data_IF_824321659429
#
_entry.id   IF_824321659429
#
_cell.length_a   1.000
_cell.length_b   1.000
_cell.length_c   1.000
_cell.angle_alpha   90.00
_cell.angle_beta   90.00
_cell.angle_gamma   90.00
#
_symmetry.space_group_name_H-M   'P 1'
#
loop_
_entity.id
_entity.type
_entity.pdbx_description
1 polymer ?
#
# COMPACT_ATOMS: atom_id res chain seq x y z
N UNK A 1 28.30 4.93 -6.53
CA UNK A 1 26.35 4.57 -6.86
C UNK A 1 26.29 6.16 -6.68
N UNK A 2 26.38 6.39 -7.70
CA UNK A 2 25.58 7.78 -8.24
C UNK A 2 24.45 7.95 -7.66
N UNK A 3 23.55 8.74 -6.67
CA UNK A 3 22.56 8.55 -6.28
C UNK A 3 21.11 9.45 -7.19
N UNK A 4 20.54 8.91 -7.23
CA UNK A 4 19.15 9.37 -8.30
C UNK A 4 19.50 11.10 -7.77
N UNK A 5 19.65 11.93 -8.50
CA UNK A 5 19.63 13.50 -8.20
C UNK A 5 18.04 13.27 -8.97
N UNK A 6 16.88 13.95 -7.98
CA UNK A 6 15.92 14.19 -8.51
C UNK A 6 16.23 15.86 -9.09
N UNK A 7 15.74 15.81 -10.52
CA UNK A 7 15.86 17.39 -11.28
C UNK A 7 14.95 17.99 -10.03
N UNK A 8 15.32 19.29 -9.84
CA UNK A 8 14.95 20.54 -9.22
C UNK A 8 13.37 20.69 -9.63
N UNK A 9 12.35 20.22 -9.82
CA UNK A 9 10.59 20.85 -10.17
C UNK A 9 11.02 22.46 -9.91
N UNK A 10 11.38 22.70 -10.62
CA UNK A 10 11.36 24.56 -11.36
C UNK A 10 10.13 24.70 -11.97
N UNK A 11 9.02 24.52 -10.71
CA UNK A 11 7.65 24.96 -11.21
C UNK A 11 7.44 27.08 -11.14
N UNK A 12 7.58 27.31 -12.42
CA UNK A 12 7.56 28.78 -12.79
C UNK A 12 6.24 28.97 -13.68
N UNK A 13 4.76 28.60 -12.98
CA UNK A 13 3.81 29.17 -13.18
C UNK A 13 3.84 30.52 -13.72
N UNK A 14 3.39 30.76 -15.44
CA UNK A 14 3.34 31.77 -15.80
C UNK A 14 2.11 32.38 -15.57
N UNK A 15 1.72 33.84 -15.70
CA UNK A 15 0.66 34.60 -15.23
C UNK A 15 -0.54 34.63 -15.62
N UNK A 16 -0.55 34.31 -16.93
CA UNK A 16 -1.61 33.79 -17.47
C UNK A 16 -2.23 32.32 -17.22
N UNK A 17 -2.00 31.11 -16.80
CA UNK A 17 -2.09 30.00 -16.40
C UNK A 17 -2.26 30.11 -14.92
N UNK A 18 -1.73 31.43 -14.13
CA UNK A 18 -2.21 31.33 -12.71
C UNK A 18 -3.56 32.43 -12.79
N UNK A 19 -4.00 33.34 -13.05
CA UNK A 19 -4.65 33.57 -13.33
C UNK A 19 -5.90 32.73 -13.95
N UNK A 20 -6.12 31.73 -14.79
CA UNK A 20 -6.81 30.50 -14.91
C UNK A 20 -7.52 29.90 -13.75
N UNK A 21 -6.05 28.83 -13.14
CA UNK A 21 -5.80 28.50 -12.35
C UNK A 21 -6.58 29.09 -10.34
N UNK A 22 -6.86 30.45 -10.67
CA UNK A 22 -7.18 31.63 -9.86
C UNK A 22 -8.46 31.62 -9.91
N UNK A 23 -9.12 31.36 -10.79
CA UNK A 23 -10.83 31.57 -11.23
C UNK A 23 -11.23 29.65 -11.32
N UNK A 24 -10.37 29.15 -11.35
CA UNK A 24 -10.78 27.37 -11.31
C UNK A 24 -10.72 26.65 -9.67
N UNK A 25 -11.21 25.52 -10.04
CA UNK A 25 -11.54 25.02 -8.38
C UNK A 25 -10.28 24.62 -7.70
N UNK A 26 -9.51 24.41 -8.69
CA UNK A 26 -7.85 24.07 -8.69
C UNK A 26 -7.05 25.18 -8.58
N UNK A 27 -6.49 25.76 -7.52
CA UNK A 27 -5.90 26.98 -7.45
C UNK A 27 -4.36 26.66 -7.55
N UNK A 28 -3.44 28.13 -7.89
CA UNK A 28 -2.58 27.78 -8.05
C UNK A 28 -1.63 27.71 -6.76
N UNK A 29 -2.29 28.06 -5.63
CA UNK A 29 -1.80 27.46 -4.21
C UNK A 29 -1.69 25.96 -4.34
N UNK A 30 -3.03 25.50 -4.38
CA UNK A 30 -2.63 23.41 -4.59
C UNK A 30 -1.45 23.28 -5.45
N UNK A 31 -1.20 23.59 -6.55
CA UNK A 31 -0.12 23.34 -7.42
C UNK A 31 0.85 23.44 -6.63
N UNK A 32 1.59 24.87 -5.76
CA UNK A 32 2.24 24.99 -5.21
C UNK A 32 2.46 24.23 -3.95
N UNK A 33 1.95 23.66 -3.59
CA UNK A 33 1.57 23.36 -2.48
C UNK A 33 1.84 21.81 -2.65
N UNK A 34 1.23 21.15 -3.76
CA UNK A 34 1.70 19.90 -3.82
C UNK A 34 3.35 19.63 -3.98
N UNK A 35 3.50 20.99 -4.90
CA UNK A 35 5.16 21.16 -5.79
C UNK A 35 5.90 20.83 -4.26
N UNK A 36 5.41 21.42 -3.15
CA UNK A 36 6.51 21.71 -1.88
C UNK A 36 6.28 20.78 -1.00
N UNK A 37 5.09 19.61 -0.64
CA UNK A 37 5.40 18.72 -0.19
C UNK A 37 5.92 17.56 -1.03
N UNK A 38 5.98 17.62 -2.53
CA UNK A 38 7.07 16.66 -2.84
C UNK A 38 8.28 16.82 -2.75
N UNK A 39 8.86 17.96 -2.97
CA UNK A 39 10.27 18.61 -2.65
C UNK A 39 10.44 18.06 -1.07
N UNK A 40 9.46 18.10 -0.33
CA UNK A 40 10.03 17.98 0.85
C UNK A 40 9.91 16.22 1.23
N UNK A 41 9.44 15.79 0.46
CA UNK A 41 9.39 14.12 0.68
C UNK A 41 10.38 13.86 0.21
N UNK A 42 10.66 13.94 -1.20
CA UNK A 42 11.99 13.57 -2.14
C UNK A 42 13.11 14.16 -1.01
N UNK A 43 13.37 15.03 -0.07
CA UNK A 43 14.31 15.48 0.60
C UNK A 43 14.52 14.48 1.95
N UNK A 44 13.74 13.73 2.07
CA UNK A 44 13.55 12.66 3.07
C UNK A 44 14.93 12.13 2.57
N UNK A 45 15.91 11.35 3.17
CA UNK A 45 16.42 10.34 3.19
C UNK A 45 15.84 8.88 3.17
N UNK A 46 15.88 7.86 2.99
CA UNK A 46 15.47 6.20 2.83
C UNK A 46 16.71 5.48 2.70
N UNK A 47 16.90 4.48 3.76
CA UNK A 47 17.44 3.83 4.13
C UNK A 47 17.81 2.48 2.90
N UNK A 48 16.79 2.90 1.64
CA UNK A 48 16.61 1.29 1.05
C UNK A 48 16.45 2.04 -0.41
N UNK A 49 16.83 3.25 -0.69
CA UNK A 49 16.05 3.25 -2.78
C UNK A 49 16.97 2.39 -3.65
N UNK A 50 16.05 1.76 -4.48
CA UNK A 50 16.60 0.55 -5.64
C UNK A 50 15.79 0.84 -6.47
N UNK A 51 15.47 0.35 -7.32
CA UNK A 51 15.37 0.33 -8.41
C UNK A 51 13.52 0.27 -8.28
N UNK A 52 13.20 -0.78 -7.53
CA UNK A 52 11.81 -1.36 -7.34
C UNK A 52 11.24 -0.34 -6.39
N UNK A 53 12.11 0.49 -5.58
CA UNK A 53 11.12 1.36 -4.70
C UNK A 53 11.32 2.69 -5.26
N UNK A 54 12.06 2.89 -6.42
CA UNK A 54 11.86 3.68 -7.18
C UNK A 54 10.56 4.20 -7.88
N UNK A 55 10.32 3.49 -8.30
CA UNK A 55 8.97 3.19 -9.25
C UNK A 55 7.73 3.48 -7.79
N UNK A 56 8.00 2.88 -6.91
CA UNK A 56 6.89 2.98 -6.25
C UNK A 56 6.53 4.16 -5.52
N UNK A 57 7.37 4.69 -5.12
CA UNK A 57 7.94 6.25 -4.94
C UNK A 57 7.43 7.05 -6.02
N UNK A 58 7.73 6.87 -7.02
CA UNK A 58 6.83 7.75 -8.12
C UNK A 58 5.31 7.57 -8.40
N UNK A 59 5.33 6.70 -8.47
CA UNK A 59 3.38 6.09 -8.11
C UNK A 59 2.98 6.61 -6.87
N UNK A 60 3.19 6.47 -6.12
CA UNK A 60 3.23 7.36 -4.71
C UNK A 60 2.97 9.16 -4.86
N UNK A 61 3.88 9.63 -5.74
CA UNK A 61 3.91 11.11 -6.39
C UNK A 61 2.97 11.19 -6.96
N UNK A 62 2.30 10.38 -8.07
CA UNK A 62 1.19 10.33 -9.28
C UNK A 62 -0.15 10.44 -8.14
N UNK A 63 0.16 9.64 -7.29
CA UNK A 63 -1.30 9.04 -6.71
C UNK A 63 -1.92 10.69 -5.86
N UNK A 64 -0.57 11.32 -4.89
CA UNK A 64 -0.60 12.46 -4.24
C UNK A 64 -0.76 13.22 -5.13
N UNK A 65 -0.59 13.52 -6.07
CA UNK A 65 -1.09 14.83 -7.29
C UNK A 65 -2.56 14.68 -7.83
N UNK A 66 -2.58 13.46 -7.73
CA UNK A 66 -4.26 12.59 -8.14
C UNK A 66 -5.52 13.23 -6.92
N UNK A 67 -4.74 12.96 -5.74
CA UNK A 67 -5.98 13.10 -4.39
C UNK A 67 -6.26 14.74 -4.56
N UNK A 68 -4.95 15.48 -4.68
CA UNK A 68 -5.03 16.66 -4.31
C UNK A 68 -5.36 17.71 -5.51
N UNK A 69 -5.68 17.06 -6.38
CA UNK A 69 -5.89 17.93 -8.02
C UNK A 69 -6.76 17.70 -8.35
N UNK A 70 -6.93 16.37 -9.29
CA UNK A 70 -8.42 15.57 -9.95
C UNK A 70 -9.21 15.41 -9.57
N UNK A 71 -8.87 14.32 -7.96
CA UNK A 71 -10.17 14.28 -7.23
C UNK A 71 -10.92 15.44 -6.62
N UNK A 72 -10.17 16.45 -6.34
CA UNK A 72 -10.47 17.36 -5.48
C UNK A 72 -11.72 18.18 -6.76
N UNK A 73 -11.31 18.18 -8.02
CA UNK A 73 -12.03 19.13 -9.12
C UNK A 73 -12.99 18.04 -9.32
N UNK A 74 -13.52 16.58 -9.51
CA UNK A 74 -13.94 15.90 -9.93
C UNK A 74 -15.27 16.16 -8.36
N UNK A 75 -14.99 16.01 -7.39
CA UNK A 75 -15.82 16.00 -6.29
C UNK A 75 -16.43 17.22 -5.90
N UNK A 76 -15.78 18.15 -6.69
CA UNK A 76 -16.84 19.74 -6.60
C UNK A 76 -17.72 20.14 -7.51
N UNK A 77 -17.58 19.38 -8.81
CA UNK A 77 -17.97 19.99 -9.75
C UNK A 77 -19.46 19.87 -9.32
N UNK A 78 -20.47 20.82 -9.83
CA UNK A 78 -21.72 20.92 -9.43
C UNK A 78 -22.86 20.71 -10.29
N UNK A 79 -22.26 19.83 -11.42
CA UNK A 79 -23.16 19.39 -12.26
C UNK A 79 -23.92 18.25 -12.07
N UNK A 80 -25.03 17.97 -12.18
CA UNK A 80 -25.94 16.86 -11.78
C UNK A 80 -25.33 15.58 -12.28
N UNK A 81 -25.27 15.69 -13.79
CA UNK A 81 -25.15 14.11 -14.36
C UNK A 81 -23.68 13.38 -13.55
N UNK A 82 -22.82 14.45 -12.97
CA UNK A 82 -21.15 13.97 -12.76
C UNK A 82 -21.50 13.56 -10.94
N UNK A 83 -22.20 14.05 -10.28
CA UNK A 83 -22.83 13.91 -8.81
C UNK A 83 -23.48 12.33 -8.65
N UNK A 84 -24.42 12.15 -9.52
CA UNK A 84 -25.17 11.34 -9.98
C UNK A 84 -23.94 9.95 -10.29
N UNK A 85 -22.82 10.37 -10.99
CA UNK A 85 -22.11 9.39 -11.61
C UNK A 85 -21.38 9.27 -9.87
N UNK A 86 -20.58 9.85 -9.84
CA UNK A 86 -19.75 10.11 -8.46
C UNK A 86 -20.53 9.38 -7.41
N UNK A 87 -21.82 9.63 -7.23
CA UNK A 87 -23.13 8.63 -6.15
C UNK A 87 -23.13 7.08 -6.55
N UNK A 88 -22.96 6.60 -7.91
CA UNK A 88 -23.28 5.67 -8.19
C UNK A 88 -21.73 4.78 -8.15
N UNK A 89 -20.47 5.33 -8.00
CA UNK A 89 -19.32 5.34 -7.75
C UNK A 89 -19.23 4.23 -6.23
N UNK A 90 -19.50 5.69 -5.56
CA UNK A 90 -19.78 5.48 -3.72
C UNK A 90 -20.38 4.36 -3.60
N UNK A 91 -21.86 4.47 -3.92
CA UNK A 91 -22.32 3.17 -3.80
C UNK A 91 -21.87 1.73 -4.05
N UNK A 92 -21.77 1.83 -4.83
CA UNK A 92 -21.07 0.46 -6.09
C UNK A 92 -19.61 0.21 -5.03
N UNK A 93 -19.29 1.41 -4.12
CA UNK A 93 -18.02 0.67 -3.26
C UNK A 93 -18.50 0.19 -2.09
N UNK A 94 -19.51 0.52 -1.57
CA UNK A 94 -20.24 0.47 -0.65
C UNK A 94 -20.75 -1.27 -0.65
N UNK A 95 -21.43 -1.89 -1.75
CA UNK A 95 -22.33 -2.65 -2.21
C UNK A 95 -20.95 -3.77 -2.39
N UNK A 96 -19.78 -3.13 -2.58
CA UNK A 96 -18.32 -4.47 -2.89
C UNK A 96 -17.93 -4.91 -1.66
N UNK A 97 -17.70 -3.98 -0.87
CA UNK A 97 -17.52 -3.97 0.56
C UNK A 97 -18.13 -4.42 1.80
N UNK A 98 -19.59 -4.58 1.69
CA UNK A 98 -20.14 -5.89 2.07
C UNK A 98 -20.99 -7.10 1.62
N UNK A 99 -20.22 -7.34 -0.12
CA UNK A 99 -20.41 -8.10 -0.32
C UNK A 99 -19.18 -9.41 -0.16
N UNK A 100 -17.95 -8.37 -0.47
CA UNK A 100 -16.52 -9.55 -0.53
C UNK A 100 -15.99 -10.15 0.24
N UNK A 101 -16.06 -11.42 0.08
CA UNK A 101 -15.17 -12.61 0.88
C UNK A 101 -14.42 -13.78 0.22
N UNK A 102 -13.89 -14.18 1.16
CA UNK A 102 -12.91 -15.57 0.62
C UNK A 102 -13.77 -16.47 -0.11
N UNK A 103 -14.70 -16.02 -0.96
CA UNK A 103 -15.57 -16.59 -1.80
C UNK A 103 -15.60 -16.45 -3.55
N UNK A 104 -14.62 -17.37 -4.40
CA UNK A 104 -14.13 -16.85 -5.76
C UNK A 104 -15.80 -16.63 -6.59
N UNK A 105 -16.43 -16.98 -6.11
CA UNK A 105 -17.90 -16.09 -6.77
C UNK A 105 -18.58 -15.10 -6.60
N UNK A 106 -18.09 -15.01 -5.14
CA UNK A 106 -18.71 -13.41 -4.70
C UNK A 106 -17.85 -12.45 -4.56
N UNK A 107 -16.03 -12.58 -5.12
CA UNK A 107 -14.84 -11.81 -5.88
C UNK A 107 -15.14 -11.22 -7.46
N UNK A 108 -15.52 -12.86 -7.93
CA UNK A 108 -15.89 -12.59 -9.72
C UNK A 108 -17.26 -11.66 -9.59
N UNK A 109 -18.09 -11.54 -8.44
CA UNK A 109 -19.71 -10.78 -8.58
C UNK A 109 -19.15 -9.56 -8.39
N UNK A 110 -18.65 -9.08 -7.54
CA UNK A 110 -17.97 -7.74 -6.88
C UNK A 110 -17.21 -7.12 -8.06
N UNK A 111 -16.00 -7.79 -8.92
CA UNK A 111 -15.46 -7.45 -9.89
C UNK A 111 -16.35 -6.97 -11.29
N UNK A 112 -17.47 -8.12 -11.52
CA UNK A 112 -18.43 -7.73 -12.64
C UNK A 112 -19.31 -6.69 -12.29
N UNK A 113 -20.10 -5.94 -11.21
CA UNK A 113 -20.22 -5.39 -10.21
C UNK A 113 -19.56 -3.73 -10.88
N UNK A 114 -18.23 -3.42 -10.32
CA UNK A 114 -17.30 -2.74 -10.96
C UNK A 114 -17.13 -2.19 -12.33
N UNK A 115 -16.84 -3.71 -13.21
CA UNK A 115 -16.80 -3.55 -14.51
C UNK A 115 -17.82 -3.26 -15.14
N UNK A 116 -19.03 -3.25 -14.87
CA UNK A 116 -19.97 -2.99 -15.41
C UNK A 116 -20.26 -1.45 -15.11
N UNK A 117 -19.79 -1.05 -13.94
CA UNK A 117 -20.05 0.74 -13.64
C UNK A 117 -19.12 1.37 -14.61
N UNK A 118 -17.78 0.86 -14.29
CA UNK A 118 -16.76 1.10 -15.45
C UNK A 118 -17.16 1.46 -16.94
N UNK A 119 -17.31 0.58 -17.79
CA UNK A 119 -18.24 0.30 -18.85
C UNK A 119 -19.04 0.95 -19.16
N UNK A 120 -19.77 1.72 -18.51
CA UNK A 120 -20.99 2.65 -18.20
C UNK A 120 -20.65 3.48 -18.45
N UNK A 121 -19.89 4.23 -17.51
CA UNK A 121 -18.70 5.16 -17.06
C UNK A 121 -17.94 5.58 -18.54
N UNK A 122 -17.15 4.89 -19.17
CA UNK A 122 -16.76 4.47 -20.46
C UNK A 122 -17.46 5.44 -21.87
N UNK A 123 -18.84 4.82 -21.70
CA UNK A 123 -19.33 5.71 -22.47
C UNK A 123 -20.04 7.29 -22.75
N UNK A 124 -19.57 7.45 -21.51
CA UNK A 124 -19.75 8.92 -21.36
C UNK A 124 -18.36 9.76 -21.96
N UNK A 125 -17.50 8.63 -22.63
CA UNK A 125 -16.50 9.40 -23.24
C UNK A 125 -15.62 10.34 -22.36
N UNK A 126 -15.73 10.12 -20.80
CA UNK A 126 -15.05 11.03 -20.02
C UNK A 126 -13.30 10.26 -20.01
N UNK A 127 -12.71 10.27 -19.84
CA UNK A 127 -11.41 9.11 -19.71
C UNK A 127 -10.99 9.96 -18.30
N UNK A 128 -10.89 11.29 -17.55
CA UNK A 128 -11.13 11.15 -16.14
C UNK A 128 -12.16 11.10 -15.34
N UNK A 129 -13.65 10.83 -15.85
CA UNK A 129 -14.56 10.21 -14.77
C UNK A 129 -14.29 8.94 -14.73
N UNK A 130 -13.82 8.28 -15.89
CA UNK A 130 -13.36 6.98 -15.49
C UNK A 130 -12.18 6.10 -15.05
N UNK A 131 -10.80 7.53 -14.97
CA UNK A 131 -9.77 6.89 -13.68
C UNK A 131 -10.20 7.63 -12.50
N UNK A 132 -11.01 8.15 -12.21
CA UNK A 132 -11.96 8.58 -10.50
C UNK A 132 -12.91 7.19 -10.20
N UNK A 133 -13.53 6.62 -11.34
CA UNK A 133 -14.00 5.43 -10.91
C UNK A 133 -13.24 4.04 -10.54
N UNK A 134 -12.09 3.94 -11.13
CA UNK A 134 -10.89 3.30 -10.62
C UNK A 134 -10.02 3.28 -9.70
N UNK A 135 -9.79 4.72 -9.57
CA UNK A 135 -9.27 5.54 -8.50
C UNK A 135 -9.92 5.32 -7.22
N UNK A 136 -11.23 5.76 -7.12
CA UNK A 136 -12.23 5.38 -5.96
C UNK A 136 -12.32 4.04 -5.72
N UNK A 137 -12.27 3.06 -6.64
CA UNK A 137 -12.81 1.66 -6.14
C UNK A 137 -11.49 1.07 -5.22
N UNK A 138 -10.30 1.95 -6.04
CA UNK A 138 -9.22 1.03 -5.41
C UNK A 138 -8.78 1.50 -4.00
N UNK A 139 -8.80 2.94 -3.37
CA UNK A 139 -9.48 3.79 -2.42
C UNK A 139 -10.32 3.22 -1.69
N UNK A 140 -11.55 2.95 -2.03
CA UNK A 140 -12.80 2.76 -1.48
C UNK A 140 -12.04 1.28 -0.49
N UNK A 141 -11.43 0.53 -1.41
CA UNK A 141 -11.31 -0.88 -0.98
C UNK A 141 -10.18 -0.60 0.24
N UNK A 142 -8.90 -0.08 0.15
CA UNK A 142 -8.11 -0.23 0.93
C UNK A 142 -8.51 0.88 2.39
N UNK A 143 -9.27 1.87 2.18
CA UNK A 143 -10.31 2.39 3.29
C UNK A 143 -10.62 0.99 4.30
N UNK A 144 -11.11 -0.36 3.79
CA UNK A 144 -11.14 -1.09 5.05
C UNK A 144 -10.56 -1.52 6.01
N UNK A 145 -9.20 -0.98 5.41
CA UNK A 145 -7.77 -1.24 6.47
C UNK A 145 -7.34 -0.32 7.53
N UNK A 146 -8.01 0.58 7.33
CA UNK A 146 -8.13 2.00 8.19
C UNK A 146 -8.65 1.55 9.70
N UNK A 147 -7.85 1.92 10.88
CA UNK A 147 -7.73 1.42 12.41
C UNK A 147 -9.13 1.49 12.75
N UNK A 148 -10.03 2.36 12.76
CA UNK A 148 -11.65 1.88 12.98
C UNK A 148 -12.18 1.22 12.29
N UNK A 149 -12.05 0.58 11.17
CA UNK A 149 -12.80 -0.32 9.97
C UNK A 149 -12.03 -1.61 10.47
N UNK A 150 -10.80 -1.83 10.05
CA UNK A 150 -10.11 -3.35 10.62
C UNK A 150 -10.44 -4.39 11.28
N UNK A 151 -11.59 -3.83 12.64
CA UNK A 151 -11.55 -4.75 13.54
C UNK A 151 -12.89 -5.13 13.28
N UNK A 152 -13.63 -4.16 12.37
CA UNK A 152 -15.67 -4.12 12.30
C UNK A 152 -15.51 -4.87 10.46
N UNK A 153 -14.73 -4.79 9.77
CA UNK A 153 -14.58 -4.76 8.06
C UNK A 153 -15.05 -6.66 8.49
N UNK A 154 -16.25 -6.21 7.22
CA UNK A 154 -16.65 -7.99 6.96
C UNK A 154 -15.79 -8.61 5.53
N UNK A 155 -15.18 -7.89 5.03
CA UNK A 155 -14.46 -7.99 4.16
C UNK A 155 -12.76 -8.65 4.87
N UNK A 156 -12.60 -9.75 4.29
CA UNK A 156 -11.79 -11.11 4.45
C UNK A 156 -9.90 -10.26 3.95
N UNK A 157 -9.39 -10.10 4.00
CA UNK A 157 -7.89 -10.00 3.71
C UNK A 157 -7.97 -10.39 2.11
N UNK A 158 -7.57 -11.82 2.33
CA UNK A 158 -7.59 -12.45 0.63
C UNK A 158 -8.77 -12.03 0.05
N UNK A 159 -10.08 -12.17 0.23
CA UNK A 159 -11.20 -11.55 -0.67
C UNK A 159 -10.98 -10.25 -1.15
N UNK A 160 -10.26 -9.15 -0.60
CA UNK A 160 -9.56 -7.99 -0.78
C UNK A 160 -8.88 -7.52 -1.95
N UNK A 161 -7.31 -8.59 -1.54
CA UNK A 161 -6.45 -9.17 -2.37
C UNK A 161 -7.37 -9.64 -3.77
N UNK A 162 -7.83 -11.13 -3.66
CA UNK A 162 -8.41 -11.23 -4.87
C UNK A 162 -9.18 -10.42 -6.13
N UNK A 163 -10.09 -9.61 -5.15
CA UNK A 163 -10.95 -8.39 -6.07
C UNK A 163 -10.10 -7.23 -6.79
N UNK A 164 -8.74 -6.88 -5.89
CA UNK A 164 -7.66 -5.90 -6.50
C UNK A 164 -7.07 -6.42 -7.69
N UNK A 165 -6.39 -8.05 -7.32
CA UNK A 165 -5.83 -8.49 -8.37
C UNK A 165 -6.28 -8.64 -9.57
N UNK A 166 -8.06 -8.77 -9.55
CA UNK A 166 -8.90 -8.65 -10.60
C UNK A 166 -8.65 -7.55 -11.94
N UNK A 167 -9.00 -6.40 -10.40
CA UNK A 167 -9.30 -5.01 -11.02
C UNK A 167 -7.67 -4.74 -11.35
N UNK A 168 -7.01 -4.64 -11.53
CA UNK A 168 -4.86 -4.69 -11.61
C UNK A 168 -4.53 -5.71 -12.80
N UNK A 169 -5.31 -6.99 -13.05
CA UNK A 169 -4.94 -7.41 -14.19
C UNK A 169 -5.48 -6.89 -15.39
N UNK A 170 -7.07 -6.30 -15.25
CA UNK A 170 -7.81 -6.06 -16.08
C UNK A 170 -7.53 -4.33 -16.57
N UNK A 171 -7.48 -3.72 -15.92
CA UNK A 171 -7.15 -2.33 -16.06
C UNK A 171 -5.78 -1.79 -16.23
N UNK A 172 -5.27 -1.62 -17.38
CA UNK A 172 -3.45 -1.07 -17.11
C UNK A 172 -3.50 -0.15 -16.49
N UNK A 173 -3.84 0.84 -15.92
CA UNK A 173 -4.22 1.62 -15.17
C UNK A 173 -3.88 1.93 -13.61
N UNK A 174 -4.20 0.19 -13.25
CA UNK A 174 -5.06 0.13 -11.75
C UNK A 174 -3.70 -0.54 -11.68
N UNK A 175 -2.82 -0.90 -11.76
CA UNK A 175 -1.35 -1.35 -11.09
C UNK A 175 -0.82 0.04 -10.82
N UNK A 176 -0.37 1.27 -11.58
CA UNK A 176 0.02 2.26 -11.25
C UNK A 176 -0.98 3.00 -10.00
N UNK A 177 -1.93 3.05 -9.98
CA UNK A 177 -3.08 3.41 -9.05
C UNK A 177 -2.81 2.88 -7.83
N UNK A 178 -2.81 1.87 -7.90
CA UNK A 178 -3.14 0.75 -6.55
C UNK A 178 -1.54 1.21 -6.22
N UNK A 179 -0.21 0.54 -6.75
CA UNK A 179 1.10 1.02 -5.97
C UNK A 179 0.93 2.33 -5.62
N UNK A 180 0.02 3.60 -6.04
CA UNK A 180 0.59 4.64 -5.39
C UNK A 180 -0.06 4.57 -4.48
N UNK A 181 -1.79 4.20 -4.42
CA UNK A 181 -2.61 4.83 -3.21
C UNK A 181 -2.47 3.81 -1.95
N UNK A 182 -1.84 2.30 -2.16
CA UNK A 182 -1.33 1.96 -0.81
C UNK A 182 0.11 2.26 -0.48
N UNK A 183 1.15 3.02 -1.28
CA UNK A 183 2.27 3.47 -0.23
C UNK A 183 1.88 4.54 0.00
N UNK A 184 0.99 5.66 -0.42
CA UNK A 184 0.54 6.70 0.33
C UNK A 184 0.23 6.20 1.22
N UNK A 185 -1.31 5.62 1.62
CA UNK A 185 -1.86 5.44 2.40
C UNK A 185 -1.04 4.55 3.75
N UNK A 186 -0.31 3.80 3.33
CA UNK A 186 1.04 3.02 4.09
C UNK A 186 2.50 2.97 3.64
N UNK A 187 3.29 3.67 4.34
CA UNK A 187 4.16 3.35 3.41
C UNK A 187 5.50 2.18 3.19
N UNK A 188 5.30 1.38 4.45
CA UNK A 188 5.48 0.08 4.39
C UNK A 188 5.32 -1.16 3.42
N UNK A 189 4.53 -0.80 2.57
CA UNK A 189 4.04 -1.53 1.85
C UNK A 189 5.17 -1.56 0.74
N UNK A 190 5.75 -0.09 0.77
CA UNK A 190 7.47 -0.78 0.21
C UNK A 190 7.99 -0.48 0.85
N UNK A 191 8.85 -1.44 1.27
CA UNK A 191 10.06 -1.26 2.27
C UNK A 191 10.99 -0.52 2.46
N UNK A 192 10.91 0.57 1.98
CA UNK A 192 11.38 1.60 2.64
C UNK A 192 11.32 2.80 4.20
N UNK A 193 12.44 3.08 4.10
CA UNK A 193 12.44 3.50 6.56
C UNK A 193 12.92 5.00 5.46
N UNK A 194 12.34 5.94 6.47
CA UNK A 194 13.28 6.95 7.62
C UNK A 194 14.44 6.67 7.67
N UNK A 195 15.56 7.55 7.02
CA UNK A 195 16.96 7.39 7.81
C UNK A 195 16.92 8.24 8.98
N UNK A 196 17.21 8.06 10.10
CA UNK A 196 17.67 9.04 10.69
C UNK A 196 18.57 10.18 10.90
N UNK A 197 18.18 11.20 10.39
CA UNK A 197 19.26 12.67 10.19
C UNK A 197 19.22 13.44 10.96
N UNK A 198 19.88 14.65 11.08
CA UNK A 198 19.77 15.59 11.99
C UNK A 198 18.82 16.41 11.54
N UNK A 199 18.56 16.35 9.97
CA UNK A 199 17.58 17.41 9.94
C UNK A 199 15.93 16.82 9.81
N UNK A 200 16.11 15.24 10.01
CA UNK A 200 14.56 14.68 10.71
C UNK A 200 14.34 14.52 12.06
N UNK A 201 15.27 15.23 13.36
CA UNK A 201 15.62 15.01 14.24
C UNK A 201 14.89 16.39 14.58
N UNK A 202 15.11 17.50 14.25
CA UNK A 202 15.08 18.51 14.19
C UNK A 202 13.65 19.18 13.91
N UNK A 203 12.77 18.47 12.86
CA UNK A 203 11.98 18.44 11.95
C UNK A 203 10.60 18.68 13.08
N UNK A 204 9.74 19.67 13.36
CA UNK A 204 8.34 19.19 14.62
C UNK A 204 7.38 18.00 13.74
N UNK A 205 7.12 17.37 14.61
CA UNK A 205 6.57 16.03 14.25
C UNK A 205 4.63 16.41 13.64
N UNK A 206 4.17 17.42 13.68
CA UNK A 206 3.18 18.18 12.66
C UNK A 206 4.19 18.34 11.85
N UNK A 207 4.86 18.91 11.22
CA UNK A 207 5.74 19.14 10.00
C UNK A 207 5.66 18.05 9.14
N UNK A 208 6.47 16.84 9.97
CA UNK A 208 6.74 15.65 9.72
C UNK A 208 5.27 14.42 9.20
N UNK A 209 4.12 14.76 9.30
CA UNK A 209 3.11 14.14 9.26
C UNK A 209 2.04 14.67 8.48
N UNK A 210 2.71 15.92 7.86
CA UNK A 210 2.19 16.81 6.49
C UNK A 210 2.70 15.80 5.62
N UNK A 211 3.54 15.52 5.49
CA UNK A 211 4.73 14.89 4.59
C UNK A 211 3.88 13.20 4.30
N UNK A 212 4.20 12.37 5.70
CA UNK A 212 4.18 10.81 5.15
C UNK A 212 3.14 10.32 5.91
N UNK A 213 1.90 11.36 6.74
CA UNK A 213 0.90 10.91 7.40
C UNK A 213 1.46 10.31 8.29
N UNK A 214 0.36 10.99 10.08
CA UNK A 214 0.58 10.56 10.94
C UNK A 214 0.78 9.05 11.18
N UNK A 215 -0.31 8.33 10.51
CA UNK A 215 -0.71 7.01 10.62
C UNK A 215 0.85 6.05 10.04
N UNK A 216 1.78 6.62 9.01
CA UNK A 216 2.86 5.84 8.96
C UNK A 216 4.17 6.17 9.72
N UNK A 217 3.85 7.03 10.60
CA UNK A 217 5.05 7.14 11.94
C UNK A 217 5.02 5.78 12.65
N UNK A 218 6.51 5.48 12.15
CA UNK A 218 7.40 3.93 12.56
C UNK A 218 7.44 3.70 14.00
N UNK A 219 7.11 4.87 14.97
CA UNK A 219 7.32 4.93 16.40
C UNK A 219 6.01 5.21 16.98
N UNK A 220 4.97 4.93 16.13
CA UNK A 220 3.83 5.30 17.04
C UNK A 220 2.95 3.78 16.52
N UNK A 221 3.16 3.20 18.06
CA UNK A 221 3.10 1.57 17.81
C UNK A 221 1.85 1.21 17.90
N UNK A 222 0.58 1.98 18.21
CA UNK A 222 -0.58 1.64 18.08
C UNK A 222 -1.44 1.55 16.73
N UNK A 223 -0.26 1.88 15.65
CA UNK A 223 -0.77 1.64 14.39
C UNK A 223 0.18 0.23 13.90
N UNK A 224 0.44 -0.80 14.53
CA UNK A 224 1.17 -1.73 14.13
C UNK A 224 0.17 -2.86 13.15
N UNK A 225 -1.13 -2.65 13.61
CA UNK A 225 -2.02 -3.73 13.17
C UNK A 225 -2.24 -3.19 11.62
N UNK A 226 -2.59 -1.79 11.97
CA UNK A 226 -2.29 -1.19 10.17
C UNK A 226 -1.42 -1.63 9.28
N UNK A 227 -0.49 -1.52 9.78
CA UNK A 227 1.13 -1.84 9.05
C UNK A 227 0.75 -2.98 8.36
N UNK A 228 0.01 -4.00 9.43
CA UNK A 228 0.05 -5.37 9.50
C UNK A 228 -1.05 -5.74 8.26
N UNK A 229 -2.00 -5.04 8.20
CA UNK A 229 -3.20 -5.03 7.31
C UNK A 229 -2.67 -4.94 5.81
N UNK A 230 -2.51 -4.09 5.39
CA UNK A 230 -1.54 -2.90 4.36
C UNK A 230 -0.96 -4.05 4.06
N UNK A 231 0.79 -4.81 4.49
CA UNK A 231 1.07 -5.04 4.52
C UNK A 231 0.94 -6.63 3.82
N UNK A 232 0.42 -7.76 4.83
CA UNK A 232 -0.79 -8.58 4.41
C UNK A 232 -1.68 -8.20 2.93
N UNK A 233 -2.13 -7.15 2.53
CA UNK A 233 -2.69 -7.13 1.38
C UNK A 233 -2.28 -7.40 0.36
N UNK A 234 -1.01 -6.17 0.54
CA UNK A 234 0.00 -6.07 -0.30
C UNK A 234 0.64 -7.03 -1.24
N UNK A 235 1.34 -8.47 0.00
CA UNK A 235 1.83 -9.52 -0.41
C UNK A 235 0.92 -10.22 -1.14
N UNK A 236 -0.39 -10.82 -0.59
CA UNK A 236 -1.47 -11.53 -0.93
C UNK A 236 -2.00 -11.33 -2.27
N UNK A 237 -2.26 -9.81 -2.87
CA UNK A 237 -2.26 -9.73 -3.99
C UNK A 237 -1.18 -10.00 -4.93
N UNK A 238 0.48 -10.06 -4.63
CA UNK A 238 1.41 -10.52 -5.96
C UNK A 238 1.00 -11.91 -5.41
N UNK A 239 1.06 -12.76 -4.64
CA UNK A 239 0.78 -14.31 -4.31
C UNK A 239 -0.36 -14.56 -5.19
N UNK A 240 -1.23 -14.08 -5.21
CA UNK A 240 -2.26 -14.42 -6.57
C UNK A 240 -2.20 -14.10 -7.58
N UNK A 241 -1.43 -12.60 -8.10
CA UNK A 241 -0.79 -12.46 -9.16
C UNK A 241 0.18 -13.12 -9.62
N UNK A 242 0.85 -13.87 -9.12
CA UNK A 242 1.93 -14.83 -9.11
C UNK A 242 2.98 -14.32 -9.17
N UNK A 243 3.61 -13.38 -8.81
CA UNK A 243 4.42 -11.82 -8.92
C UNK A 243 5.94 -12.34 -7.65
N UNK A 244 6.25 -13.35 -8.24
CA UNK A 244 7.23 -13.87 -7.22
C UNK A 244 8.37 -12.99 -6.98
N UNK A 245 8.60 -11.88 -8.25
CA UNK A 245 9.68 -10.70 -7.66
C UNK A 245 9.44 -9.90 -6.79
N UNK A 246 8.21 -9.72 -6.77
CA UNK A 246 7.72 -8.13 -5.72
C UNK A 246 7.79 -9.17 -4.35
N UNK A 247 6.88 -10.28 -4.09
CA UNK A 247 7.06 -11.01 -3.15
C UNK A 247 8.53 -11.22 -2.70
N UNK A 248 9.51 -12.04 -3.32
CA UNK A 248 11.27 -12.06 -2.85
C UNK A 248 11.76 -10.74 -2.51
N UNK A 249 11.30 -9.76 -3.57
CA UNK A 249 12.13 -8.18 -3.55
C UNK A 249 11.62 -7.82 -2.02
N UNK A 250 10.52 -8.07 -1.63
CA UNK A 250 9.88 -7.13 -0.42
C UNK A 250 10.11 -7.43 0.97
N UNK A 251 10.20 -9.32 1.12
CA UNK A 251 11.29 -9.86 1.93
C UNK A 251 12.60 -9.78 1.96
N UNK A 252 13.32 -9.84 0.61
CA UNK A 252 14.62 -9.81 1.16
C UNK A 252 15.04 -8.14 1.64
N UNK A 253 14.18 -6.84 0.89
CA UNK A 253 14.88 -5.53 1.27
C UNK A 253 14.50 -5.49 2.71
N UNK A 254 13.43 -6.05 3.71
CA UNK A 254 12.25 -5.89 4.49
C UNK A 254 13.90 -6.44 5.32
N UNK A 255 14.63 -7.83 4.64
CA UNK A 255 15.23 -8.09 6.34
C UNK A 255 16.63 -7.33 6.14
N UNK A 256 17.29 -6.92 5.28
CA UNK A 256 18.15 -6.05 5.40
C UNK A 256 18.24 -4.90 5.91
N UNK A 257 16.79 -4.42 5.64
CA UNK A 257 16.60 -3.27 5.97
C UNK A 257 16.26 -2.99 8.05
N UNK A 258 15.87 -4.07 8.00
CA UNK A 258 15.66 -4.74 9.97
C UNK A 258 17.45 -4.59 10.04
N UNK A 259 18.25 -5.49 9.52
CA UNK A 259 19.92 -6.10 10.00
C UNK A 259 20.32 -4.18 10.14
N UNK A 260 20.01 -3.07 9.45
CA UNK A 260 20.33 -1.93 9.61
C UNK A 260 20.41 -1.26 10.77
N UNK A 261 18.33 -0.85 10.31
CA UNK A 261 18.22 -0.28 11.28
C UNK A 261 17.55 -1.00 12.74
N UNK A 262 17.28 -1.75 13.04
CA UNK A 262 16.82 -2.76 14.17
C UNK A 262 15.87 -1.27 14.98
N UNK A 263 14.51 -1.54 14.35
CA UNK A 263 13.65 -0.96 15.34
C UNK A 263 12.41 -1.73 15.03
N UNK A 264 11.64 -1.68 15.97
CA UNK A 264 10.30 -2.53 16.34
C UNK A 264 9.36 -2.83 15.74
N UNK A 265 9.34 -1.77 14.51
CA UNK A 265 8.39 -1.84 13.58
C UNK A 265 8.59 -3.42 12.61
N UNK A 266 9.82 -3.74 12.27
CA UNK A 266 10.82 -4.86 11.89
C UNK A 266 9.69 -5.73 12.47
N UNK A 267 9.46 -6.03 13.43
CA UNK A 267 8.67 -7.64 14.20
C UNK A 267 7.35 -7.50 13.41
N UNK A 268 6.53 -6.47 13.77
CA UNK A 268 5.13 -6.32 12.89
C UNK A 268 5.05 -6.63 11.61
N UNK A 269 6.02 -6.23 10.95
CA UNK A 269 6.56 -6.11 8.93
C UNK A 269 6.62 -7.48 8.72
N UNK A 270 7.92 -8.35 9.64
CA UNK A 270 8.44 -9.38 9.36
C UNK A 270 7.05 -10.56 9.45
N UNK A 271 6.51 -10.57 10.95
CA UNK A 271 5.58 -11.59 10.80
C UNK A 271 4.37 -11.33 10.07
N UNK A 272 4.04 -9.69 9.15
CA UNK A 272 3.05 -9.72 8.54
C UNK A 272 3.54 -10.19 7.00
N UNK A 273 4.63 -10.04 6.60
CA UNK A 273 4.98 -10.59 5.29
C UNK A 273 5.41 -11.83 5.41
N UNK A 274 5.58 -13.11 7.02
CA UNK A 274 5.70 -14.24 6.69
C UNK A 274 4.49 -15.04 6.69
N UNK A 275 3.42 -14.78 7.69
CA UNK A 275 2.22 -15.18 7.64
C UNK A 275 1.17 -15.26 6.35
N UNK A 276 1.28 -14.38 5.39
CA UNK A 276 0.89 -14.55 4.14
C UNK A 276 1.50 -15.05 3.01
N UNK A 277 2.80 -14.90 2.93
CA UNK A 277 3.52 -15.76 1.91
C UNK A 277 4.73 -16.57 2.31
N UNK A 278 4.76 -16.98 3.40
CA UNK A 278 5.75 -18.23 4.44
C UNK A 278 5.48 -19.65 2.91
N UNK A 279 4.40 -20.04 3.04
CA UNK A 279 3.67 -20.96 2.23
C UNK A 279 4.37 -20.77 0.61
N UNK A 280 4.17 -19.54 0.01
CA UNK A 280 4.33 -19.47 -1.08
C UNK A 280 5.62 -19.21 -1.56
N UNK A 281 6.17 -18.95 -0.41
CA UNK A 281 7.70 -18.78 -1.10
C UNK A 281 8.72 -19.97 -0.62
N UNK A 282 8.44 -20.99 -0.03
CA UNK A 282 8.53 -22.34 0.33
C UNK A 282 8.43 -22.85 -0.73
N UNK A 283 7.07 -22.76 -1.34
CA UNK A 283 7.32 -23.56 -2.65
C UNK A 283 7.57 -23.11 -3.84
N UNK A 284 7.88 -21.89 -4.16
CA UNK A 284 8.47 -21.20 -5.12
C UNK A 284 9.76 -21.31 -5.27
N UNK A 285 10.48 -21.07 -3.99
CA UNK A 285 11.91 -20.64 -3.89
C UNK A 285 13.02 -22.00 -3.42
N UNK A 286 11.86 -22.82 -2.53
CA UNK A 286 12.88 -23.97 -1.43
C UNK A 286 13.52 -23.82 -0.69
N UNK A 287 14.81 -24.26 -0.79
CA UNK A 287 15.93 -24.30 -0.30
C UNK A 287 16.45 -22.62 -0.36
N UNK A 288 16.29 -21.93 -0.82
CA UNK A 288 16.77 -20.28 -0.79
C UNK A 288 15.65 -19.44 0.11
N UNK A 289 14.31 -19.85 0.01
CA UNK A 289 13.76 -19.62 1.63
C UNK A 289 13.90 -19.88 3.00
N UNK A 290 14.23 -21.48 3.09
CA UNK A 290 15.29 -22.38 4.06
C UNK A 290 15.94 -21.57 4.83
N UNK A 291 16.89 -21.14 3.61
CA UNK A 291 18.16 -20.46 4.12
C UNK A 291 18.30 -19.41 4.48
N UNK A 292 17.10 -18.10 3.87
CA UNK A 292 16.65 -16.83 4.16
C UNK A 292 16.05 -16.97 5.91
N UNK A 293 14.71 -18.23 6.24
CA UNK A 293 14.86 -18.37 7.27
C UNK A 293 15.13 -18.82 8.26
N UNK A 294 16.13 -19.27 7.84
CA UNK A 294 17.26 -20.17 9.07
C UNK A 294 18.39 -18.59 9.27
N UNK A 295 19.10 -18.03 8.19
CA UNK A 295 19.52 -16.64 8.73
C UNK A 295 18.20 -15.68 9.51
N UNK A 296 16.91 -15.52 9.60
CA UNK A 296 15.81 -14.91 9.89
C UNK A 296 16.39 -15.56 12.15
N UNK A 297 16.13 -16.76 12.06
CA UNK A 297 16.18 -16.74 12.78
C UNK A 297 17.54 -17.00 14.06
N UNK A 298 18.57 -17.57 13.37
CA UNK A 298 19.98 -17.68 14.01
C UNK A 298 20.89 -15.96 14.24
N UNK A 299 20.34 -14.79 13.20
CA UNK A 299 20.99 -13.90 12.85
C UNK A 299 20.36 -12.78 13.03
N UNK A 300 19.24 -12.40 12.24
CA UNK A 300 18.77 -11.59 12.16
C UNK A 300 17.77 -11.07 13.69
N UNK A 301 16.70 -12.15 14.14
CA UNK A 301 16.07 -11.72 15.18
C UNK A 301 16.62 -12.03 16.18
N UNK A 302 17.56 -12.49 17.04
CA UNK A 302 18.19 -12.21 18.37
C UNK A 302 19.32 -11.09 17.90
N UNK A 303 19.58 -10.11 16.92
CA UNK A 303 19.74 -8.62 16.95
C UNK A 303 18.83 -7.71 17.64
N UNK A 304 17.73 -8.24 16.62
CA UNK A 304 16.62 -7.27 17.10
C UNK A 304 16.52 -6.93 18.62
N UNK A 305 15.88 -8.58 19.34
CA UNK A 305 15.92 -8.87 20.48
C UNK A 305 17.17 -7.68 21.72
N UNK A 306 18.00 -8.00 20.69
CA UNK A 306 19.18 -7.39 21.69
C UNK A 306 19.06 -5.99 22.09
N UNK A 307 18.74 -5.38 20.72
CA UNK A 307 18.36 -3.73 20.95
C UNK A 307 17.19 -3.85 21.71
N UNK A 308 16.10 -4.49 21.01
CA UNK A 308 14.74 -4.26 22.60
C UNK A 308 15.30 -4.14 23.73
N UNK A 309 16.15 -4.85 24.45
CA UNK A 309 16.98 -5.26 25.71
C UNK A 309 17.65 -3.70 25.74
N UNK A 310 18.31 -2.92 24.90
CA UNK A 310 19.12 -1.73 25.07
C UNK A 310 18.13 -0.82 25.26
N UNK A 311 17.11 -0.53 24.41
CA UNK A 311 16.06 0.75 24.39
C UNK A 311 14.82 0.13 24.38
N UNK A 312 14.07 -0.55 25.49
CA UNK A 312 13.47 -0.88 25.55
C UNK A 312 11.98 0.10 25.22
N UNK A 313 10.81 -0.53 24.07
CA UNK A 313 9.19 0.84 23.78
C UNK A 313 8.94 1.05 25.27
N UNK A 314 8.16 2.33 25.10
CA UNK A 314 7.23 2.72 26.30
C UNK A 314 6.58 1.67 26.87
N UNK A 315 6.27 1.43 28.39
CA UNK A 315 5.42 0.20 29.02
C UNK A 315 3.95 0.62 28.26
N UNK A 316 3.57 1.48 27.80
CA UNK A 316 2.33 1.66 27.18
C UNK A 316 1.94 0.18 25.96
N UNK A 317 3.38 0.41 25.36
CA UNK A 317 3.30 -0.11 23.99
C UNK A 317 4.02 -1.44 23.57
N UNK A 318 4.75 -2.15 24.71
CA UNK A 318 5.93 -3.21 24.91
C UNK A 318 4.86 -4.10 24.99
N UNK A 319 3.54 -4.31 25.19
CA UNK A 319 3.16 -5.55 25.07
C UNK A 319 2.39 -5.84 23.59
N UNK A 320 2.10 -4.74 22.87
CA UNK A 320 1.94 -4.82 21.47
C UNK A 320 3.44 -5.31 20.70
N UNK A 321 4.61 -4.96 21.05
CA UNK A 321 5.69 -5.08 20.09
C UNK A 321 6.17 -6.76 20.79
N UNK A 322 5.65 -6.89 21.91
CA UNK A 322 6.13 -8.90 22.88
C UNK A 322 4.96 -9.34 22.10
N UNK A 323 3.78 -8.85 21.44
CA UNK A 323 2.55 -9.78 20.81
C UNK A 323 3.30 -10.17 19.30
N UNK A 324 4.12 -9.42 18.63
CA UNK A 324 4.54 -9.26 17.64
C UNK A 324 5.91 -10.76 17.71
N UNK A 325 7.00 -10.70 18.18
CA UNK A 325 7.72 -11.45 19.12
C UNK A 325 7.34 -12.92 19.39
N UNK A 326 6.45 -12.55 20.23
CA UNK A 326 5.93 -14.33 20.39
C UNK A 326 5.13 -15.07 19.35
N UNK A 327 4.36 -14.04 18.71
CA UNK A 327 3.44 -14.82 17.21
C UNK A 327 4.79 -15.46 15.88
N UNK A 328 6.14 -14.53 16.03
CA UNK A 328 7.34 -15.00 15.15
C UNK A 328 7.77 -16.23 15.56
N UNK A 329 7.62 -16.27 17.29
CA UNK A 329 8.65 -17.46 17.55
C UNK A 329 7.73 -18.61 17.23
N UNK A 330 6.36 -18.44 17.70
CA UNK A 330 5.52 -19.59 17.93
C UNK A 330 5.35 -20.20 16.76
N UNK A 331 4.94 -19.19 15.37
CA UNK A 331 4.03 -19.90 13.82
C UNK A 331 5.63 -19.77 13.16
N UNK A 332 6.78 -19.18 12.69
CA UNK A 332 7.60 -18.66 12.09
C UNK A 332 8.97 -19.79 12.38
N UNK A 333 9.62 -19.28 13.74
CA UNK A 333 10.94 -19.71 13.87
C UNK A 333 10.89 -21.24 14.82
N UNK A 334 9.88 -21.16 15.43
CA UNK A 334 10.47 -22.44 16.52
C UNK A 334 10.27 -24.06 15.04
N UNK A 335 9.79 -23.86 14.55
CA UNK A 335 9.25 -24.84 13.67
C UNK A 335 9.16 -24.49 12.09
N UNK A 336 10.70 -24.17 11.50
CA UNK A 336 11.20 -23.95 10.51
C UNK A 336 10.29 -24.94 9.11
N UNK A 337 10.25 -26.14 9.34
CA UNK A 337 9.83 -26.96 9.11
C UNK A 337 7.56 -26.48 8.58
N UNK A 338 7.28 -25.66 9.53
CA UNK A 338 6.16 -25.66 9.47
C UNK A 338 5.42 -24.53 8.96
N UNK A 339 5.07 -24.35 7.49
CA UNK A 339 4.70 -23.56 6.52
C UNK A 339 2.84 -23.63 6.09
N UNK A 340 2.58 -24.29 6.72
CA UNK A 340 0.44 -24.04 7.04
C UNK A 340 0.12 -23.49 5.93
N UNK A 341 -0.30 -23.41 4.87
CA UNK A 341 -1.52 -22.79 4.44
C UNK A 341 -1.82 -21.09 4.78
N UNK A 342 -2.07 -20.08 4.64
CA UNK A 342 -2.71 -18.83 5.04
C UNK A 342 -3.97 -19.20 5.54
N UNK A 343 -4.52 -18.68 6.89
CA UNK A 343 -5.98 -19.19 6.73
C UNK A 343 -6.53 -18.33 6.03
N UNK A 344 -7.78 -18.95 5.61
CA UNK A 344 -8.71 -18.19 4.00
C UNK A 344 -8.46 -17.71 2.94
N UNK A 345 -6.83 -18.86 2.81
CA UNK A 345 -6.15 -18.22 1.25
C UNK A 345 -7.23 -18.83 0.48
N UNK A 346 -7.27 -17.58 -0.73
CA UNK A 346 -8.29 -17.61 -2.09
C UNK A 346 -7.25 -17.86 -3.01
N UNK A 347 -8.07 -18.74 -4.01
CA UNK A 347 -7.24 -19.32 -5.36
C UNK A 347 -7.86 -19.04 -6.23
N UNK A 348 -7.62 -17.77 -7.15
CA UNK A 348 -8.34 -17.44 -8.28
C UNK A 348 -7.55 -18.44 -9.05
N UNK A 349 -8.26 -19.19 -9.99
CA UNK A 349 -7.72 -19.77 -11.30
C UNK A 349 -7.17 -19.05 -12.25
N UNK A 350 -5.61 -18.59 -13.12
CA UNK A 350 -5.33 -18.04 -14.17
C UNK A 350 -5.97 -17.70 -14.99
N UNK A 351 -7.08 -18.94 -15.25
CA UNK A 351 -8.09 -18.17 -16.95
C UNK A 351 -9.09 -17.57 -16.20
N UNK A 352 -9.70 -17.18 -14.92
CA UNK A 352 -10.11 -16.04 -13.97
C UNK A 352 -9.69 -15.25 -13.77
N UNK A 353 -8.52 -14.91 -13.65
CA UNK A 353 -7.69 -13.68 -13.34
C UNK A 353 -7.35 -12.71 -14.24
N UNK A 354 -7.23 -13.29 -15.93
CA UNK A 354 -6.90 -12.82 -17.41
C UNK A 354 -8.95 -13.13 -17.40
N UNK A 355 -9.91 -11.97 -16.96
CA UNK A 355 -11.26 -11.91 -17.31
C UNK A 355 -10.83 -11.29 -19.18
N UNK A 356 -10.02 -11.83 -20.06
CA UNK A 356 -10.15 -11.43 -21.51
C UNK A 356 -11.54 -11.08 -21.83
N UNK A 357 -12.37 -10.05 -21.71
CA UNK A 357 -13.70 -10.22 -22.53
C UNK A 357 -13.50 -10.47 -23.86
N UNK A 358 -14.06 -12.36 -24.19
CA UNK A 358 -14.52 -12.75 -25.63
C UNK A 358 -15.58 -11.24 -25.69
N UNK A 359 -15.33 -10.54 -26.23
CA UNK A 359 -16.17 -9.36 -26.61
C UNK A 359 -17.29 -9.92 -27.30
N UNK A 360 -18.76 -9.05 -27.74
CA UNK A 360 -18.68 -7.83 -28.85
C UNK A 360 -18.25 -6.90 -28.04
#
# INVERSE_FOLDING_TARGET
MEFFEWKEDNINIDEETKKTLNKSIVKSEDVYNVSELLKRFRALKFDNLNYHSDKCILARECALIYILTYKKHIESLKEENIHLVVRSIKRSIVSVNNIISNITEQILKCFTISRNLYNDILKLNNVYLADYCLFSIIDGILGNLNDEKIHQSKPSLWGMAGFLALIISNYKKAYFMYKGIISYKCIFTIPIFLEESPELKKMAKTELYNIILKENDENIYSYFSRFEAYTKLHLSIFIILNDTREVWSYISELFNSAYRRKKYIYFCLIYSALDVSSHYCKITFASHFEKLMRLLKTKLMPLLEEELKKKPPPSSDEKVVQYYIKKLHVEHLNNLSNSSLPEGVVVLPDEKLLYMGLGP
#
